data_IF_314245393627
#
_entry.id   IF_314245393627
#
_cell.length_a   1.000
_cell.length_b   1.000
_cell.length_c   1.000
_cell.angle_alpha   90.00
_cell.angle_beta   90.00
_cell.angle_gamma   90.00
#
_symmetry.space_group_name_H-M   'P 1'
#
loop_
_entity.id
_entity.type
_entity.pdbx_description
1 polymer ?
#
# COMPACT_ATOMS: atom_id res chain seq x y z
N UNK A 1 6.94 1.33 8.78
CA UNK A 1 7.48 1.92 7.50
C UNK A 1 7.56 3.61 8.03
N UNK A 2 6.87 4.46 7.72
CA UNK A 2 6.28 5.89 8.40
C UNK A 2 7.14 6.26 8.98
N UNK A 3 7.42 5.59 10.20
CA UNK A 3 8.32 6.53 11.31
C UNK A 3 9.91 6.24 10.73
N UNK A 4 10.30 5.22 10.13
CA UNK A 4 11.61 5.08 9.37
C UNK A 4 12.01 5.88 8.42
N UNK A 5 11.04 6.10 7.74
CA UNK A 5 11.25 7.07 6.69
C UNK A 5 11.25 9.03 7.33
N UNK A 6 10.03 9.08 8.32
CA UNK A 6 10.65 10.18 8.95
C UNK A 6 11.82 10.48 9.64
N UNK A 7 12.01 9.28 10.10
CA UNK A 7 13.65 9.76 10.92
C UNK A 7 15.03 9.54 9.63
N UNK A 8 14.52 9.81 8.52
CA UNK A 8 15.20 9.76 7.19
C UNK A 8 15.39 10.85 6.98
N UNK A 9 14.08 11.68 7.34
CA UNK A 9 14.14 13.33 6.82
C UNK A 9 13.00 13.40 6.05
N UNK A 10 12.37 12.52 5.14
CA UNK A 10 11.35 11.88 4.23
C UNK A 10 9.84 12.45 5.24
N UNK A 11 9.20 13.66 4.51
CA UNK A 11 7.52 14.56 5.05
C UNK A 11 7.15 12.76 4.04
N UNK A 12 5.83 12.49 5.08
CA UNK A 12 4.99 11.64 5.48
C UNK A 12 3.53 11.98 4.91
N UNK A 13 3.18 11.42 3.84
CA UNK A 13 1.15 11.26 3.69
C UNK A 13 0.56 9.72 4.15
N UNK A 14 -0.32 9.81 4.87
CA UNK A 14 -0.50 8.32 5.49
C UNK A 14 -1.72 7.83 5.21
N UNK A 15 -2.25 7.35 4.80
CA UNK A 15 -3.44 6.85 4.10
C UNK A 15 -4.43 6.11 5.30
N UNK A 16 -5.40 6.29 5.73
CA UNK A 16 -5.83 5.10 6.48
C UNK A 16 -7.76 4.92 5.99
N UNK A 17 -7.95 3.53 6.41
CA UNK A 17 -9.77 3.25 5.59
C UNK A 17 -10.57 3.56 6.96
N UNK A 18 -10.60 3.41 7.94
CA UNK A 18 -11.86 3.30 8.93
C UNK A 18 -11.08 4.21 10.53
N UNK A 19 -9.70 3.96 10.40
CA UNK A 19 -9.40 3.93 12.01
C UNK A 19 -7.80 5.54 12.17
N UNK A 20 -8.98 6.96 12.03
CA UNK A 20 -8.33 8.35 11.47
C UNK A 20 -7.54 7.92 13.13
N UNK A 21 -8.10 8.24 14.41
CA UNK A 21 -7.49 8.05 15.88
C UNK A 21 -5.84 7.90 15.21
N UNK A 22 -6.20 6.51 15.30
CA UNK A 22 -4.74 5.61 14.74
C UNK A 22 -3.62 6.32 13.83
N UNK A 23 -4.18 6.18 12.97
CA UNK A 23 -3.44 7.25 11.64
C UNK A 23 -3.08 8.93 12.44
N UNK A 24 -3.54 9.33 12.98
CA UNK A 24 -3.88 10.67 13.68
C UNK A 24 -2.45 10.73 14.96
N UNK A 25 -2.45 9.92 15.51
CA UNK A 25 -1.37 9.46 16.33
C UNK A 25 0.69 9.41 15.89
N UNK A 26 0.02 8.39 15.04
CA UNK A 26 1.39 8.28 13.73
C UNK A 26 1.69 9.39 13.53
N UNK A 27 0.86 10.15 12.62
CA UNK A 27 0.81 11.35 12.11
C UNK A 27 1.92 12.90 12.94
N UNK A 28 0.78 12.22 14.78
CA UNK A 28 2.10 13.07 15.96
C UNK A 28 3.42 12.50 15.86
N UNK A 29 3.38 11.34 15.90
CA UNK A 29 4.94 10.60 16.11
C UNK A 29 5.95 10.96 15.08
N UNK A 30 5.17 11.14 13.94
CA UNK A 30 6.08 11.81 12.29
C UNK A 30 6.80 12.78 12.89
N UNK A 31 5.75 13.76 12.91
CA UNK A 31 6.06 15.41 13.55
C UNK A 31 7.25 15.88 14.60
N UNK A 32 7.12 14.57 15.65
CA UNK A 32 8.01 14.24 16.85
C UNK A 32 9.44 13.90 16.74
N UNK A 33 9.28 13.51 15.52
CA UNK A 33 10.67 13.01 14.39
C UNK A 33 11.66 14.09 13.57
N UNK A 34 10.85 15.31 13.76
CA UNK A 34 10.96 16.77 12.78
C UNK A 34 10.88 16.58 11.20
N UNK A 35 10.25 15.46 10.89
CA UNK A 35 9.39 15.45 9.73
C UNK A 35 8.10 15.89 9.68
N UNK A 36 7.52 16.58 8.55
CA UNK A 36 6.41 16.75 8.00
C UNK A 36 5.25 15.85 7.97
N UNK A 37 4.17 15.86 8.70
CA UNK A 37 3.11 14.29 7.70
C UNK A 37 1.74 15.17 7.64
N UNK A 38 0.91 14.24 7.14
CA UNK A 38 -0.19 14.63 6.88
C UNK A 38 -0.99 13.50 7.00
N UNK A 39 -2.54 13.15 7.16
CA UNK A 39 -3.24 12.00 7.44
C UNK A 39 -4.47 11.98 5.91
N UNK A 40 -4.86 10.99 4.98
CA UNK A 40 -6.20 11.14 4.22
C UNK A 40 -6.90 9.91 4.21
N UNK A 41 -7.84 10.25 4.79
CA UNK A 41 -8.71 8.97 4.39
C UNK A 41 -8.60 8.29 2.71
N UNK A 42 -9.09 6.67 3.02
CA UNK A 42 -8.13 5.92 1.09
C UNK A 42 -9.03 4.53 1.51
N UNK A 43 -10.43 4.44 0.70
CA UNK A 43 -10.80 2.82 1.28
C UNK A 43 -10.48 2.31 -0.47
N UNK A 44 -9.25 1.17 -0.27
CA UNK A 44 -9.29 0.45 -1.58
C UNK A 44 -10.20 -0.10 -2.01
N UNK A 45 -11.18 -0.59 -1.35
CA UNK A 45 -12.59 -1.07 -1.76
C UNK A 45 -13.27 -0.29 -2.68
N UNK A 46 -13.55 1.02 -2.63
CA UNK A 46 -14.41 1.80 -2.91
C UNK A 46 -13.88 2.90 -4.21
N UNK A 47 -14.17 2.14 -5.10
CA UNK A 47 -13.31 3.21 -6.35
C UNK A 47 -13.89 4.72 -6.45
N UNK A 48 -14.75 4.78 -5.84
CA UNK A 48 -15.23 6.63 -5.83
C UNK A 48 -14.30 7.19 -4.48
N UNK A 49 -13.73 6.58 -3.97
CA UNK A 49 -13.20 7.12 -2.78
C UNK A 49 -11.93 7.60 -3.20
N UNK A 50 -11.13 6.86 -4.79
CA UNK A 50 -9.98 7.26 -5.10
C UNK A 50 -10.07 8.67 -5.73
N UNK A 51 -11.21 9.54 -6.15
CA UNK A 51 -11.11 10.49 -7.14
C UNK A 51 -11.33 11.53 -5.42
N UNK A 52 -11.76 11.42 -4.85
CA UNK A 52 -11.74 11.99 -3.23
C UNK A 52 -10.79 12.18 -2.69
N UNK A 53 -9.98 10.92 -2.60
CA UNK A 53 -8.10 11.14 -2.15
C UNK A 53 -7.73 11.70 -2.99
N UNK A 54 -7.17 11.68 -4.90
CA UNK A 54 -6.54 12.56 -5.37
C UNK A 54 -6.84 14.34 -5.12
N UNK A 55 -8.26 14.17 -5.00
CA UNK A 55 -8.60 15.72 -4.58
C UNK A 55 -8.09 16.19 -2.99
N UNK A 56 -8.10 15.55 -2.44
CA UNK A 56 -7.54 15.65 -0.85
C UNK A 56 -6.37 15.47 -0.93
N UNK A 57 -5.23 15.07 -1.73
CA UNK A 57 -4.01 14.75 -1.71
C UNK A 57 -3.52 16.11 -2.89
N UNK A 58 -3.70 16.42 -3.63
CA UNK A 58 -3.34 17.26 -4.43
C UNK A 58 -3.60 19.45 -3.62
N UNK A 59 -5.04 19.04 -2.61
CA UNK A 59 -5.29 20.13 -1.47
C UNK A 59 -4.10 19.99 -0.65
N UNK A 60 -3.86 18.89 -0.07
CA UNK A 60 -2.68 18.73 1.39
C UNK A 60 -1.02 18.71 0.73
N UNK A 61 -0.94 18.67 -0.51
CA UNK A 61 -0.05 18.65 -0.84
C UNK A 61 0.58 20.12 -1.57
N UNK A 62 -0.43 20.99 -1.80
CA UNK A 62 -0.37 23.04 -2.11
C UNK A 62 -0.20 22.94 -0.75
N UNK A 63 -1.24 23.17 0.33
CA UNK A 63 -1.46 23.59 1.85
C UNK A 63 -0.27 23.52 2.84
N UNK A 64 0.36 22.26 2.89
CA UNK A 64 1.67 21.86 3.60
C UNK A 64 2.78 22.25 3.25
N UNK A 65 3.41 21.45 1.97
CA UNK A 65 4.03 21.41 1.18
C UNK A 65 4.60 22.43 -0.10
N UNK A 66 3.43 23.72 -0.45
CA UNK A 66 3.82 24.41 -1.31
C UNK A 66 3.74 23.86 -2.57
N UNK A 67 3.64 22.23 -3.12
CA UNK A 67 3.87 21.97 -4.20
C UNK A 67 2.57 21.01 -4.61
N UNK A 68 2.64 20.19 -5.87
CA UNK A 68 1.72 19.98 -6.90
C UNK A 68 2.24 18.24 -6.56
N UNK A 69 3.33 17.79 -6.91
CA UNK A 69 4.11 16.90 -6.59
C UNK A 69 4.54 15.72 -5.61
N UNK A 70 4.59 14.77 -5.94
CA UNK A 70 5.70 13.81 -4.77
C UNK A 70 6.42 13.22 -5.11
N UNK A 71 7.50 12.69 -4.08
CA UNK A 71 8.31 11.60 -4.97
C UNK A 71 8.04 10.15 -4.81
N UNK A 72 7.48 9.73 -3.89
CA UNK A 72 7.54 8.28 -3.80
C UNK A 72 5.87 7.82 -3.19
N UNK A 73 5.92 6.36 -3.80
CA UNK A 73 4.50 6.04 -3.59
C UNK A 73 4.84 4.68 -3.06
N UNK A 74 4.01 4.37 -2.09
CA UNK A 74 4.20 3.04 -0.95
C UNK A 74 3.11 2.68 -1.09
N UNK A 75 2.25 1.39 -2.01
CA UNK A 75 1.17 0.78 -2.06
C UNK A 75 1.35 -0.70 -0.90
N UNK A 76 1.15 -0.08 0.66
CA UNK A 76 1.31 -1.28 1.43
C UNK A 76 -0.09 -1.69 1.82
N UNK A 77 -0.93 -0.85 2.00
CA UNK A 77 -2.97 -1.20 2.29
C UNK A 77 -2.46 -2.88 1.78
N UNK A 78 -3.75 -3.26 2.80
CA UNK A 78 -3.90 -4.57 2.37
C UNK A 78 -4.75 -5.55 3.80
N UNK A 79 -5.07 -6.39 3.02
CA UNK A 79 -5.93 -7.36 4.22
C UNK A 79 -5.53 -8.94 4.10
N UNK A 80 -5.66 -9.66 5.00
CA UNK A 80 -5.37 -10.88 4.33
C UNK A 80 -6.44 -11.82 5.59
N UNK A 81 -6.97 -12.94 5.23
CA UNK A 81 -7.61 -14.17 5.90
C UNK A 81 -6.76 -15.47 5.33
N UNK A 82 -7.02 -16.15 5.87
CA UNK A 82 -7.02 -17.56 5.22
C UNK A 82 -8.44 -18.28 5.00
N UNK A 83 -8.84 -18.68 3.83
CA UNK A 83 -9.73 -19.43 3.23
C UNK A 83 -9.69 -20.48 2.26
N UNK A 84 -9.45 -21.53 2.66
CA UNK A 84 -9.77 -22.74 1.72
C UNK A 84 -10.25 -22.37 0.34
N UNK A 85 -9.92 -22.87 -0.70
CA UNK A 85 -9.91 -22.55 -2.19
C UNK A 85 -11.73 -22.50 -2.22
N UNK A 86 -12.12 -23.73 -1.68
CA UNK A 86 -13.70 -24.03 -1.85
C UNK A 86 -14.56 -23.33 -1.56
N UNK A 87 -13.94 -22.70 -0.38
CA UNK A 87 -14.66 -21.86 0.39
C UNK A 87 -14.83 -20.35 -0.20
N UNK A 88 -13.78 -19.62 -0.82
CA UNK A 88 -13.58 -18.35 -1.51
C UNK A 88 -15.18 -18.20 -2.17
N UNK A 89 -15.64 -17.31 -2.14
CA UNK A 89 -16.87 -16.59 -2.54
C UNK A 89 -16.53 -15.31 -3.56
N UNK A 90 -17.55 -15.30 -4.35
CA UNK A 90 -17.10 -13.96 -5.56
C UNK A 90 -17.28 -12.77 -4.47
N UNK A 91 -17.79 -12.52 -3.38
CA UNK A 91 -17.44 -11.35 -2.64
C UNK A 91 -15.84 -10.86 -2.32
N UNK A 92 -15.84 -12.53 -1.92
CA UNK A 92 -14.31 -12.52 -0.83
C UNK A 92 -13.37 -12.20 -1.77
N UNK A 93 -13.29 -12.65 -3.35
CA UNK A 93 -12.54 -12.93 -4.57
C UNK A 93 -12.54 -10.93 -4.88
N UNK A 94 -13.57 -10.56 -5.09
CA UNK A 94 -13.73 -8.92 -5.55
C UNK A 94 -13.03 -8.18 -4.00
N UNK A 95 -13.45 -8.71 -3.27
CA UNK A 95 -12.76 -7.83 -2.00
C UNK A 95 -10.85 -7.43 -1.93
N UNK A 96 -11.15 -8.97 -1.95
CA UNK A 96 -8.81 -8.99 -2.34
C UNK A 96 -8.66 -8.25 -3.55
N UNK A 97 -9.33 -8.87 -4.82
CA UNK A 97 -9.13 -7.73 -6.17
C UNK A 97 -9.09 -6.48 -6.04
N UNK A 98 -9.55 -5.81 -5.33
CA UNK A 98 -9.89 -4.23 -5.28
C UNK A 98 -9.10 -4.30 -4.26
N UNK A 99 -9.03 -4.87 -2.73
CA UNK A 99 -7.76 -4.17 -2.22
C UNK A 99 -6.40 -4.23 -3.15
N UNK A 100 -6.07 -5.31 -3.20
CA UNK A 100 -4.41 -5.96 -3.15
C UNK A 100 -4.44 -6.11 -5.13
N UNK A 101 -5.27 -5.63 -5.61
CA UNK A 101 -4.53 -5.67 -7.05
C UNK A 101 -5.27 -4.02 -8.37
N UNK A 102 -6.45 -3.71 -8.07
CA UNK A 102 -7.61 -3.12 -8.86
C UNK A 102 -7.14 -1.62 -8.16
N UNK A 103 -7.57 -1.79 -6.77
CA UNK A 103 -7.48 -0.19 -5.73
C UNK A 103 -5.50 0.00 -6.25
N UNK A 104 -4.78 -0.44 -6.31
CA UNK A 104 -3.10 -0.37 -6.82
C UNK A 104 -2.50 0.36 -8.01
N UNK A 105 -3.47 -0.31 -9.06
CA UNK A 105 -3.46 -0.32 -10.11
C UNK A 105 -3.98 1.11 -10.81
N UNK A 106 -5.31 1.50 -10.49
CA UNK A 106 -5.70 2.89 -10.45
C UNK A 106 -5.13 3.90 -9.40
N UNK A 107 -5.24 3.38 -8.40
CA UNK A 107 -4.26 4.68 -7.64
C UNK A 107 -2.96 4.97 -7.91
N UNK A 108 -2.16 3.90 -8.73
CA UNK A 108 -0.81 4.19 -8.96
C UNK A 108 -1.18 5.60 -10.97
N UNK A 109 -2.59 5.29 -11.15
CA UNK A 109 -2.62 5.66 -12.77
C UNK A 109 -3.00 6.87 -12.30
N UNK A 110 -4.07 7.18 -10.94
CA UNK A 110 -3.94 8.61 -11.03
C UNK A 110 -3.21 9.30 -10.00
N UNK A 111 -2.49 8.62 -9.60
CA UNK A 111 -1.18 9.44 -8.94
C UNK A 111 -0.12 9.34 -9.86
N UNK A 112 -0.02 8.96 -10.66
CA UNK A 112 1.03 9.14 -11.98
C UNK A 112 1.48 10.44 -12.26
N UNK A 113 0.57 11.63 -12.59
CA UNK A 113 0.51 13.10 -13.06
C UNK A 113 0.98 13.38 -11.69
N UNK A 114 0.92 13.07 -10.85
CA UNK A 114 1.66 13.90 -9.26
C UNK A 114 2.87 13.31 -9.35
N UNK A 115 3.41 12.19 -9.41
CA UNK A 115 4.91 11.91 -9.36
C UNK A 115 5.61 12.45 -9.99
N UNK A 116 6.90 12.99 -9.44
CA UNK A 116 7.83 13.75 -9.65
C UNK A 116 8.54 12.61 -10.75
N UNK A 117 9.47 13.50 -11.65
CA UNK A 117 10.58 12.50 -12.24
C UNK A 117 11.56 12.18 -11.72
N UNK A 118 11.87 10.90 -11.97
CA UNK A 118 12.93 10.11 -10.68
C UNK A 118 12.51 9.68 -9.67
N UNK A 119 11.42 10.10 -9.46
CA UNK A 119 10.57 9.23 -8.43
C UNK A 119 10.53 7.78 -8.28
N UNK A 120 9.58 7.21 -7.21
CA UNK A 120 9.78 6.03 -7.16
C UNK A 120 8.51 5.10 -6.61
N UNK A 121 7.79 4.15 -7.36
CA UNK A 121 7.01 3.33 -6.44
C UNK A 121 6.91 2.15 -5.87
N UNK A 122 7.09 2.08 -4.64
CA UNK A 122 7.15 0.55 -4.05
C UNK A 122 5.73 -0.26 -3.66
N UNK A 123 5.79 -1.39 -4.39
CA UNK A 123 4.65 -2.12 -4.20
C UNK A 123 4.70 -3.33 -3.18
N UNK A 124 3.84 -3.37 -2.19
CA UNK A 124 4.10 -4.74 -0.98
C UNK A 124 3.31 -5.94 -1.91
N UNK A 125 4.01 -7.12 -1.97
CA UNK A 125 3.52 -8.30 -2.47
C UNK A 125 4.35 -9.31 -1.21
N UNK A 126 3.82 -10.23 -1.30
CA UNK A 126 4.03 -11.55 -0.65
C UNK A 126 5.15 -12.59 -0.53
N UNK A 127 5.44 -13.55 0.15
CA UNK A 127 6.50 -14.43 -0.03
C UNK A 127 5.27 -15.48 -0.31
N UNK A 128 4.28 -15.33 -0.26
CA UNK A 128 3.00 -16.45 -0.46
C UNK A 128 2.84 -16.78 -2.36
N UNK A 129 3.61 -15.39 -2.64
CA UNK A 129 4.32 -16.01 -4.46
C UNK A 129 4.61 -16.87 -4.62
N UNK A 130 5.94 -17.72 -3.95
CA UNK A 130 7.13 -18.21 -4.05
C UNK A 130 6.78 -19.11 -3.52
N UNK A 131 6.06 -19.49 -2.30
CA UNK A 131 5.50 -20.56 -0.85
C UNK A 131 4.11 -20.44 -0.75
N UNK A 132 3.65 -21.44 -1.18
CA UNK A 132 2.27 -22.31 -1.20
C UNK A 132 2.09 -22.25 -0.19
N UNK A 133 1.06 -21.77 0.84
CA UNK A 133 0.56 -21.81 1.86
C UNK A 133 -0.52 -22.15 1.83
N UNK A 134 -1.57 -23.34 2.24
CA UNK A 134 -3.00 -23.84 1.88
C UNK A 134 -4.28 -22.53 2.62
N UNK A 135 -4.88 -21.78 1.60
CA UNK A 135 -5.96 -21.11 2.11
C UNK A 135 -5.48 -19.60 1.73
N UNK A 136 -4.52 -19.59 1.18
CA UNK A 136 -3.51 -17.80 0.51
C UNK A 136 -4.01 -17.90 -0.67
N UNK A 137 -4.80 -19.08 -1.53
CA UNK A 137 -4.86 -19.20 -3.18
C UNK A 137 -5.36 -17.33 -3.58
N UNK A 138 -6.49 -17.21 -2.97
CA UNK A 138 -6.73 -15.48 -3.39
C UNK A 138 -5.90 -14.87 -3.38
N UNK A 139 -4.98 -14.70 -2.53
CA UNK A 139 -4.53 -13.61 -1.63
C UNK A 139 -2.90 -13.68 -2.22
N UNK A 140 -2.59 -15.03 -2.38
CA UNK A 140 -1.54 -14.46 -3.52
C UNK A 140 -1.26 -14.50 -4.73
N UNK A 141 -1.83 -14.85 -5.61
CA UNK A 141 -3.23 -14.72 -6.84
C UNK A 141 -2.52 -13.07 -6.67
N UNK A 142 -3.84 -12.20 -6.47
CA UNK A 142 -3.42 -10.99 -6.01
C UNK A 142 -2.43 -10.24 -6.28
N UNK A 143 -0.95 -11.03 -4.98
CA UNK A 143 0.38 -10.05 -4.99
C UNK A 143 1.30 -10.68 -6.22
N UNK A 144 1.14 -11.78 -6.87
CA UNK A 144 1.16 -12.51 -8.07
C UNK A 144 0.84 -11.46 -9.09
N UNK A 145 0.04 -10.84 -9.59
CA UNK A 145 -0.59 -9.92 -10.13
C UNK A 145 0.02 -8.64 -10.35
N UNK A 146 0.25 -7.95 -8.88
CA UNK A 146 0.93 -6.90 -8.43
C UNK A 146 2.44 -6.71 -8.79
N UNK A 147 2.59 -8.02 -8.86
CA UNK A 147 4.60 -8.62 -9.28
C UNK A 147 4.97 -8.06 -10.27
N UNK A 148 3.59 -8.69 -11.35
CA UNK A 148 3.45 -8.75 -12.91
C UNK A 148 3.57 -6.99 -13.13
N UNK A 149 2.42 -6.77 -12.47
CA UNK A 149 1.89 -5.42 -12.69
C UNK A 149 3.78 -4.16 -12.64
N UNK A 150 4.02 -4.49 -11.75
CA UNK A 150 5.59 -3.79 -11.44
C UNK A 150 6.45 -3.67 -12.12
N UNK A 151 6.78 -5.15 -13.03
CA UNK A 151 7.46 -4.93 -13.88
C UNK A 151 7.21 -3.96 -15.25
N UNK A 152 6.02 -4.20 -15.25
CA UNK A 152 5.44 -3.20 -16.97
C UNK A 152 5.39 -2.06 -16.08
N UNK A 153 5.17 -1.62 -15.28
CA UNK A 153 5.01 0.18 -14.97
C UNK A 153 6.97 0.49 -14.89
N UNK A 154 7.55 -0.28 -14.16
CA UNK A 154 9.05 -0.02 -14.38
C UNK A 154 9.36 0.07 -15.54
N UNK A 155 8.97 -0.58 -16.94
CA UNK A 155 9.30 -0.10 -18.68
C UNK A 155 8.60 1.12 -18.66
N UNK A 156 6.97 0.92 -18.45
CA UNK A 156 6.53 1.95 -19.12
C UNK A 156 6.58 3.64 -18.22
N UNK A 157 7.41 3.76 -17.64
CA UNK A 157 7.84 4.83 -16.80
C UNK A 157 9.13 5.33 -16.48
N UNK A 158 9.78 4.49 -16.73
CA UNK A 158 11.60 4.56 -16.68
C UNK A 158 11.79 5.89 -17.93
N UNK A 159 11.03 5.97 -18.90
CA UNK A 159 11.13 7.44 -19.68
C UNK A 159 11.39 8.71 -18.64
N UNK A 160 10.66 8.54 -17.70
CA UNK A 160 10.48 9.54 -16.62
C UNK A 160 11.71 9.68 -15.49
N UNK A 161 12.43 8.19 -15.81
CA UNK A 161 12.75 8.00 -14.63
C UNK A 161 12.77 7.34 -13.36
N UNK A 162 11.53 7.25 -12.99
CA UNK A 162 10.44 6.77 -12.13
C UNK A 162 10.92 4.99 -11.89
N UNK A 163 11.24 4.96 -11.00
CA UNK A 163 11.84 3.70 -10.53
C UNK A 163 10.54 2.58 -9.75
N UNK A 164 10.02 1.38 -10.22
CA UNK A 164 8.77 0.70 -9.74
C UNK A 164 9.30 -0.49 -9.66
N UNK A 165 9.24 -0.59 -8.05
CA UNK A 165 10.11 -2.04 -7.30
C UNK A 165 8.70 -2.08 -6.60
N UNK A 166 8.66 -4.21 -6.56
CA UNK A 166 8.03 -4.54 -5.76
C UNK A 166 9.01 -5.65 -4.23
N UNK A 167 8.50 -5.30 -3.15
CA UNK A 167 9.06 -5.96 -1.93
C UNK A 167 8.05 -7.43 -1.83
N UNK A 168 8.52 -8.27 -1.36
CA UNK A 168 7.59 -9.37 -1.02
C UNK A 168 8.18 -9.89 0.35
N UNK A 169 7.73 -9.57 1.47
CA UNK A 169 7.85 -9.81 2.82
C UNK A 169 7.40 -11.14 3.28
N UNK A 170 8.35 -12.24 3.83
CA UNK A 170 8.21 -13.49 4.37
C UNK A 170 6.73 -12.90 5.61
N UNK A 171 6.67 -14.15 6.86
CA UNK A 171 5.96 -13.98 7.58
C UNK A 171 6.53 -12.61 9.09
N UNK A 172 5.90 -11.37 8.91
CA UNK A 172 6.15 -10.84 9.97
C UNK A 172 5.05 -10.70 11.01
N UNK A 173 5.33 -10.42 12.13
CA UNK A 173 4.58 -10.61 13.63
C UNK A 173 4.35 -9.40 13.31
N UNK A 174 2.81 -8.89 12.78
CA UNK A 174 2.14 -7.44 13.01
C UNK A 174 0.67 -8.34 13.85
N UNK A 175 -0.03 -7.11 13.24
CA UNK A 175 -2.38 -7.55 13.76
C UNK A 175 -2.29 -8.05 12.24
N UNK A 176 -1.98 -7.84 11.11
CA UNK A 176 -1.98 -8.84 9.91
C UNK A 176 -2.49 -10.18 9.93
N UNK A 177 -4.09 -9.98 9.56
CA UNK A 177 -4.34 -11.45 9.16
C UNK A 177 -4.89 -11.87 10.55
N UNK A 178 -5.31 -11.23 11.39
CA UNK A 178 -5.63 -11.03 12.99
C UNK A 178 -4.59 -11.67 13.69
N UNK A 179 -3.29 -11.42 13.40
CA UNK A 179 -2.07 -11.26 14.11
C UNK A 179 -1.88 -12.77 14.44
N UNK A 180 -2.59 -13.46 13.04
CA UNK A 180 -2.07 -15.03 13.01
C UNK A 180 -0.72 -15.45 13.05
N UNK A 181 0.82 -14.54 12.72
CA UNK A 181 1.60 -15.31 13.09
C UNK A 181 1.88 -15.32 14.79
N UNK A 182 1.53 -13.97 15.07
CA UNK A 182 1.70 -13.60 16.71
C UNK A 182 1.65 -14.85 17.95
N UNK A 183 0.30 -15.20 16.96
CA UNK A 183 -0.59 -16.39 17.84
C UNK A 183 -0.53 -17.93 17.51
N UNK A 184 0.26 -17.97 16.44
CA UNK A 184 0.74 -19.28 16.09
C UNK A 184 2.23 -19.59 15.87
N UNK A 185 2.80 -20.58 16.51
CA UNK A 185 4.29 -20.57 17.32
C UNK A 185 4.79 -21.34 16.38
N UNK A 186 4.08 -21.75 15.41
CA UNK A 186 4.37 -22.79 13.76
C UNK A 186 4.82 -21.88 12.81
N UNK A 187 4.51 -20.63 13.14
CA UNK A 187 4.55 -19.56 11.75
C UNK A 187 5.84 -18.69 11.90
N UNK A 188 6.37 -19.13 12.96
CA UNK A 188 7.71 -18.21 13.24
C UNK A 188 8.82 -18.63 13.09
N UNK A 189 8.56 -20.00 12.35
CA UNK A 189 9.89 -20.68 11.68
C UNK A 189 10.54 -20.57 10.20
#
# INVERSE_FOLDING_TARGET
MALRLAEKGIDVIITYKSNADAAVLVEKEIMARGANAAVIELDMTDFGSLDKFITALKTTLQSKWNTQRFDFLINNAGMGATIPFAQVTEEVFDNFMNVHFKGIYFLIQKCMPLLNDNGAVVNISSGSTRFCVPGYSVYASMKGAVETLTRYLAKELGSRGIRVNVVAPGPIETDFNNAAIRSNPNMKS
#
